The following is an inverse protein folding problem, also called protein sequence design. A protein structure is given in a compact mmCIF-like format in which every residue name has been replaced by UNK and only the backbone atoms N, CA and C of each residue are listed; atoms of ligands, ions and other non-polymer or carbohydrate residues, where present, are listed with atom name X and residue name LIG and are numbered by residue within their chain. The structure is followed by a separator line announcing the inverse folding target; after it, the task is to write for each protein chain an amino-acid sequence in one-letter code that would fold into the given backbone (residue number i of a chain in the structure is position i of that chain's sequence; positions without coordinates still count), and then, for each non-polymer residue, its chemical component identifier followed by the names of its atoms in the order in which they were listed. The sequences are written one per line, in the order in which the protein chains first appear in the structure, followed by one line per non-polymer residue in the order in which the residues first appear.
data_IF_480344815581
#
_entry.id   IF_480344815581
#
_cell.length_a   1.000
_cell.length_b   1.000
_cell.length_c   1.000
_cell.angle_alpha   90.00
_cell.angle_beta   90.00
_cell.angle_gamma   90.00
#
_symmetry.space_group_name_H-M   'P 1'
#
loop_
_entity.id
_entity.type
_entity.pdbx_description
1 polymer ?
#
# COMPACT_ATOMS: atom_id res chain seq x y z
N UNK A 1 -5.38 -20.00 -11.41
CA UNK A 1 -4.96 -18.30 -11.54
C UNK A 1 -5.74 -17.56 -11.32
N UNK A 2 -7.25 -18.32 -11.35
CA UNK A 2 -8.56 -16.97 -11.63
C UNK A 2 -8.48 -17.40 -9.97
N UNK A 3 -8.56 -18.35 -8.97
CA UNK A 3 -8.83 -18.43 -7.68
C UNK A 3 -8.15 -18.28 -7.15
N UNK A 4 -6.75 -17.93 -7.09
CA UNK A 4 -5.61 -17.23 -6.57
C UNK A 4 -5.62 -15.63 -6.81
N UNK A 5 -6.59 -15.08 -7.64
CA UNK A 5 -6.92 -13.71 -8.05
C UNK A 5 -7.90 -12.81 -6.84
N UNK A 6 -8.98 -14.23 -7.24
CA UNK A 6 -10.18 -14.06 -6.12
C UNK A 6 -9.55 -14.01 -4.55
N UNK A 7 -9.02 -14.95 -4.69
CA UNK A 7 -8.07 -15.15 -3.01
C UNK A 7 -7.46 -13.63 -2.67
N UNK A 8 -6.57 -13.14 -3.53
CA UNK A 8 -6.00 -12.03 -3.75
C UNK A 8 -7.23 -10.77 -3.20
N UNK A 9 -8.10 -10.64 -4.10
CA UNK A 9 -8.79 -9.36 -4.38
C UNK A 9 -9.63 -9.64 -2.49
N UNK A 10 -10.37 -11.30 -2.05
CA UNK A 10 -10.46 -11.12 -0.82
C UNK A 10 -9.75 -11.31 0.73
N UNK A 11 -8.37 -11.34 0.00
CA UNK A 11 -7.13 -10.82 1.42
C UNK A 11 -7.06 -9.15 1.42
N UNK A 12 -7.40 -8.68 -0.30
CA UNK A 12 -7.16 -7.10 0.08
C UNK A 12 -8.84 -6.43 0.24
N UNK A 13 -9.81 -6.54 0.59
CA UNK A 13 -10.66 -6.63 1.07
C UNK A 13 -11.07 -6.31 2.57
N UNK A 14 -9.94 -7.88 2.64
CA UNK A 14 -9.73 -8.29 4.41
C UNK A 14 -9.32 -7.09 4.77
N UNK A 15 -7.96 -6.63 4.30
CA UNK A 15 -7.11 -6.00 4.71
C UNK A 15 -7.82 -4.40 5.09
N UNK A 16 -8.45 -4.45 4.25
CA UNK A 16 -9.32 -2.85 4.05
C UNK A 16 -9.50 -2.42 5.34
N UNK A 17 -10.56 -3.76 6.11
CA UNK A 17 -10.88 -4.00 7.22
C UNK A 17 -10.50 -3.70 8.00
N UNK A 18 -9.47 -4.71 8.36
CA UNK A 18 -8.23 -4.64 8.94
C UNK A 18 -7.46 -3.27 8.91
N UNK A 19 -7.12 -2.34 8.18
CA UNK A 19 -6.06 -1.34 8.15
C UNK A 19 -7.28 -0.16 9.45
N UNK A 20 -8.78 -0.31 9.31
CA UNK A 20 -9.58 0.24 10.17
C UNK A 20 -9.47 0.60 11.74
N UNK A 21 -8.73 -0.89 12.02
CA UNK A 21 -8.68 -1.20 13.38
C UNK A 21 -7.38 -0.87 14.18
N UNK A 22 -6.35 -0.82 12.75
CA UNK A 22 -5.07 -0.31 13.49
C UNK A 22 -4.79 0.82 14.16
N UNK A 23 -4.21 1.36 14.99
CA UNK A 23 -4.35 2.57 15.50
C UNK A 23 -2.66 2.82 15.00
N UNK A 24 -2.22 3.88 15.39
CA UNK A 24 -1.03 4.84 15.22
C UNK A 24 -0.25 4.47 16.31
N UNK A 25 0.91 4.19 15.67
CA UNK A 25 2.07 3.89 16.75
C UNK A 25 2.39 5.21 17.06
N UNK A 26 2.25 6.01 18.60
CA UNK A 26 2.37 6.97 18.97
C UNK A 26 3.64 6.63 19.54
N UNK A 27 4.40 5.72 19.77
CA UNK A 27 6.10 5.97 20.17
C UNK A 27 6.95 5.71 18.91
N UNK A 28 6.34 6.37 17.71
CA UNK A 28 7.15 5.73 16.47
C UNK A 28 6.59 7.11 15.96
N UNK A 29 6.57 8.72 16.47
CA UNK A 29 6.07 9.32 15.48
C UNK A 29 4.89 9.22 14.91
N UNK A 30 3.94 8.97 15.39
CA UNK A 30 2.85 8.51 14.95
C UNK A 30 2.39 7.33 13.84
N UNK A 31 3.64 7.10 13.33
CA UNK A 31 3.30 5.84 12.54
C UNK A 31 2.70 4.70 12.30
N UNK A 32 2.18 4.68 11.38
CA UNK A 32 0.74 3.42 10.43
C UNK A 32 1.30 2.31 9.98
N UNK A 33 0.83 1.31 10.36
CA UNK A 33 1.31 0.34 9.63
C UNK A 33 0.29 0.06 8.06
N UNK A 34 0.55 0.25 7.11
CA UNK A 34 0.18 0.23 5.60
C UNK A 34 -0.50 -1.21 5.08
N UNK A 35 -1.11 -1.57 5.66
CA UNK A 35 -1.66 -3.50 5.13
C UNK A 35 -2.23 -3.68 3.58
N UNK A 36 -3.32 -2.37 3.65
CA UNK A 36 -3.43 -2.49 1.86
C UNK A 36 -2.49 -2.10 1.11
N UNK A 37 -1.94 -1.10 1.27
CA UNK A 37 -0.55 -1.13 -0.20
C UNK A 37 0.40 -2.36 0.28
N UNK A 38 0.67 -2.36 0.94
CA UNK A 38 1.34 -3.75 1.13
C UNK A 38 0.71 -5.15 0.02
N UNK A 39 -0.57 -5.70 0.82
CA UNK A 39 -0.81 -6.62 0.06
C UNK A 39 -0.76 -6.28 -1.71
N UNK A 40 -1.30 -5.32 -1.66
CA UNK A 40 -1.44 -4.73 -3.11
C UNK A 40 0.10 -4.87 -3.86
N UNK A 41 1.06 -4.40 -3.54
CA UNK A 41 2.70 -4.22 -3.74
C UNK A 41 3.15 -5.91 -3.78
N UNK A 42 3.06 -6.50 -2.77
CA UNK A 42 3.37 -7.93 -2.99
C UNK A 42 2.95 -9.10 -3.79
N UNK A 43 1.39 -8.63 -3.68
CA UNK A 43 0.21 -9.33 -5.06
C UNK A 43 0.63 -8.71 -6.31
N UNK A 44 1.29 -7.74 -6.34
CA UNK A 44 1.62 -7.72 -8.03
C UNK A 44 3.16 -8.11 -8.21
N UNK A 45 3.62 -8.37 -7.61
CA UNK A 45 5.24 -9.52 -8.15
C UNK A 45 4.89 -10.99 -8.27
N UNK A 46 3.40 -11.35 -7.62
CA UNK A 46 3.53 -12.99 -7.90
C UNK A 46 2.26 -12.67 -9.56
N UNK A 47 1.64 -12.13 -9.62
CA UNK A 47 0.46 -12.13 -10.62
C UNK A 47 1.14 -11.42 -11.52
N UNK A 48 0.15 -11.48 -12.58
CA UNK A 48 0.41 -11.03 -14.49
C UNK A 48 0.30 -9.40 -14.00
N UNK A 49 0.80 -8.39 -14.96
CA UNK A 49 0.66 -6.93 -15.76
C UNK A 49 -1.15 -6.97 -15.17
N UNK A 50 -1.72 -7.43 -15.97
CA UNK A 50 -3.35 -7.16 -16.44
C UNK A 50 -4.27 -7.63 -14.84
N UNK A 51 -3.20 -8.45 -14.24
CA UNK A 51 -4.28 -8.74 -12.61
C UNK A 51 -3.39 -7.86 -11.92
N UNK A 52 -2.08 -7.22 -11.98
CA UNK A 52 -2.15 -5.98 -10.99
C UNK A 52 -2.48 -4.77 -10.97
N UNK A 53 -3.23 -4.61 -12.34
CA UNK A 53 -3.71 -3.01 -12.89
C UNK A 53 -5.26 -3.15 -12.34
N UNK A 54 -5.75 -4.54 -12.34
CA UNK A 54 -7.29 -4.72 -11.26
C UNK A 54 -6.95 -4.55 -9.96
N UNK A 55 -5.67 -4.90 -9.75
CA UNK A 55 -5.33 -4.66 -7.99
C UNK A 55 -5.31 -3.31 -7.42
N UNK A 56 -4.48 -2.65 -8.30
CA UNK A 56 -3.98 -1.35 -8.07
C UNK A 56 -4.87 -0.50 -8.27
N UNK A 57 -6.05 -0.54 -9.67
CA UNK A 57 -7.59 -0.12 -9.37
C UNK A 57 -8.14 -0.14 -7.92
N UNK A 58 -8.41 -0.96 -7.54
CA UNK A 58 -8.97 -1.77 -6.77
C UNK A 58 -8.48 -1.21 -5.51
N UNK A 59 -7.11 -1.78 -5.10
CA UNK A 59 -6.74 -0.87 -3.86
C UNK A 59 -6.73 0.34 -3.79
N UNK A 60 -5.97 1.41 -5.06
CA UNK A 60 -6.38 2.60 -4.63
C UNK A 60 -7.88 3.49 -4.25
N UNK A 61 -8.68 2.99 -5.13
CA UNK A 61 -10.31 3.26 -5.60
C UNK A 61 -10.69 2.56 -3.50
N UNK A 62 -10.23 1.72 -2.46
CA UNK A 62 -10.60 1.34 -1.65
C UNK A 62 -9.63 2.22 -0.93
N UNK A 63 -8.73 2.63 -0.85
CA UNK A 63 -7.90 3.71 -0.34
C UNK A 63 -8.44 5.41 -0.13
N UNK A 64 -8.77 5.84 -1.39
CA UNK A 64 -9.31 6.74 -1.37
C UNK A 64 -10.95 6.75 -0.80
N UNK A 65 -11.10 5.83 -0.63
CA UNK A 65 -13.11 5.80 0.15
C UNK A 65 -12.66 5.54 1.44
N UNK A 66 -11.04 4.97 1.87
CA UNK A 66 -11.17 5.28 3.48
C UNK A 66 -10.64 6.36 3.72
N UNK A 67 -10.03 7.45 3.06
CA UNK A 67 -9.19 8.37 3.28
C UNK A 67 -10.71 9.40 3.35
N UNK A 68 -11.77 9.26 2.47
CA UNK A 68 -12.61 10.47 2.23
C UNK A 68 -13.80 10.03 4.13
N UNK A 69 -13.36 8.77 4.24
CA UNK A 69 -14.37 8.39 5.48
C UNK A 69 -13.93 8.77 6.75
N UNK A 70 -12.31 8.77 6.79
CA UNK A 70 -11.54 9.33 7.79
C UNK A 70 -12.01 11.02 7.98
N UNK A 71 -11.58 11.61 6.52
CA UNK A 71 -12.06 13.23 6.94
C UNK A 71 -13.89 13.18 7.47
N UNK A 72 -14.83 12.56 7.13
CA UNK A 72 -15.93 12.67 7.71
C UNK A 72 -16.34 12.73 9.02
N UNK A 73 -15.74 12.04 9.86
CA UNK A 73 -15.85 11.65 11.49
C UNK A 73 -15.38 12.86 12.42
N UNK A 74 -15.48 14.15 12.00
CA UNK A 74 -15.79 15.31 12.73
C UNK A 74 -16.86 15.98 12.55
N UNK A 75 -17.71 16.74 13.43
CA UNK A 75 -18.69 17.45 13.30
C UNK A 75 -18.25 18.54 12.46
N UNK A 76 -18.89 18.80 11.27
CA UNK A 76 -18.59 19.84 10.58
C UNK A 76 -18.86 21.24 10.89
N UNK A 77 -19.26 21.51 12.27
CA UNK A 77 -20.20 22.75 12.55
C UNK A 77 -18.72 22.94 13.63
N UNK A 78 -18.04 22.37 14.23
CA UNK A 78 -17.00 22.57 15.10
C UNK A 78 -15.22 22.35 14.36
N UNK A 79 -15.17 21.38 13.47
CA UNK A 79 -13.55 21.39 12.84
C UNK A 79 -14.47 22.15 11.35
N UNK A 80 -13.53 23.77 10.93
CA UNK A 80 -13.65 24.07 10.14
C UNK A 80 -12.56 23.83 9.05
N UNK A 81 -11.84 23.31 9.20
CA UNK A 81 -10.80 22.79 8.44
C UNK A 81 -10.94 21.70 7.69
N UNK A 82 -11.98 21.56 6.57
CA UNK A 82 -11.61 20.61 5.29
C UNK A 82 -10.37 20.85 5.09
N UNK A 83 -9.52 19.43 5.24
CA UNK A 83 -7.93 19.11 5.07
C UNK A 83 -8.20 19.50 3.41
N UNK A 84 -7.32 20.20 2.88
CA UNK A 84 -6.92 20.23 1.31
C UNK A 84 -6.81 18.38 1.07
N UNK A 85 -8.17 18.30 0.18
CA UNK A 85 -8.32 16.92 0.02
C UNK A 85 -7.77 16.59 -1.18
N UNK A 86 -6.68 15.40 -1.51
CA UNK A 86 -6.64 15.34 -2.84
C UNK A 86 -7.45 14.70 -3.33
N UNK A 87 -8.00 14.50 -4.66
CA UNK A 87 -9.14 14.66 -5.63
C UNK A 87 -8.86 13.01 -5.11
N UNK A 88 -10.14 12.52 -5.19
CA UNK A 88 -10.63 10.96 -5.54
C UNK A 88 -9.98 10.38 -7.06
N UNK A 89 -8.90 9.12 -6.74
CA UNK A 89 -8.82 8.52 -7.94
C UNK A 89 -6.63 9.04 -8.44
N UNK A 90 -6.17 9.68 -7.20
CA UNK A 90 -5.11 9.63 -7.26
C UNK A 90 -4.17 8.43 -6.53
N UNK A 91 -4.73 7.92 -5.81
CA UNK A 91 -4.17 6.74 -5.40
C UNK A 91 -4.21 6.03 -6.51
N UNK A 92 -4.74 5.51 -7.01
CA UNK A 92 -4.99 4.42 -8.65
C UNK A 92 -3.76 4.55 -9.08
N UNK A 93 -3.52 6.14 -9.69
CA UNK A 93 -2.10 6.45 -10.43
C UNK A 93 -0.83 5.81 -9.89
N UNK A 94 -1.20 6.50 -8.50
CA UNK A 94 0.21 6.23 -7.69
C UNK A 94 0.52 4.09 -7.34
N UNK A 95 -0.59 3.54 -6.83
CA UNK A 95 -0.94 2.44 -6.77
C UNK A 95 -0.22 1.49 -7.86
N UNK A 96 -0.49 2.21 -8.82
CA UNK A 96 -0.13 1.64 -10.58
C UNK A 96 1.27 1.88 -10.84
N UNK A 97 1.53 2.98 -10.50
CA UNK A 97 3.61 3.59 -10.67
C UNK A 97 4.29 2.27 -9.78
N UNK A 98 3.71 1.85 -8.67
CA UNK A 98 4.20 1.51 -7.51
C UNK A 98 4.44 0.03 -8.20
N UNK A 99 3.57 -0.45 -8.33
CA UNK A 99 2.97 -1.97 -8.91
C UNK A 99 3.67 -2.07 -10.07
N UNK A 100 4.22 -1.01 -11.07
CA UNK A 100 4.93 -1.26 -11.80
C UNK A 100 6.26 -1.35 -11.80
N UNK A 101 6.89 -0.77 -10.72
CA UNK A 101 8.07 -0.73 -10.21
C UNK A 101 8.25 -2.12 -9.30
N UNK A 102 7.05 -2.77 -8.43
CA UNK A 102 7.29 -4.11 -8.73
C UNK A 102 7.52 -5.27 -9.32
N UNK A 103 6.76 -5.00 -10.69
CA UNK A 103 7.30 -5.99 -11.69
C UNK A 103 7.99 -5.80 -12.36
N UNK A 104 9.20 -4.78 -12.08
CA UNK A 104 10.66 -4.75 -12.70
C UNK A 104 11.51 -5.76 -12.31
N UNK A 105 11.10 -6.20 -10.86
CA UNK A 105 12.06 -7.06 -10.10
C UNK A 105 11.71 -8.37 -9.82
N UNK A 106 10.18 -8.80 -10.74
CA UNK A 106 9.98 -9.98 -10.99
C UNK A 106 10.96 -11.22 -11.23
N UNK A 107 11.88 -11.03 -11.94
CA UNK A 107 12.35 -11.73 -12.36
C UNK A 107 13.41 -12.52 -11.29
N UNK A 108 13.80 -11.32 -10.67
CA UNK A 108 14.88 -11.74 -9.28
C UNK A 108 14.58 -11.99 -8.28
N UNK A 109 12.74 -12.01 -7.79
CA UNK A 109 12.30 -12.50 -6.79
C UNK A 109 11.93 -13.88 -7.06
N UNK A 110 12.03 -14.30 -8.81
CA UNK A 110 11.50 -16.34 -8.74
C UNK A 110 13.34 -16.75 -8.91
N UNK A 111 14.53 -15.86 -8.59
CA UNK A 111 15.82 -16.50 -7.78
C UNK A 111 15.57 -16.73 -6.04
N UNK A 112 14.61 -16.39 -5.78
CA UNK A 112 15.01 -16.66 -4.48
C UNK A 112 15.54 -15.65 -3.27
N UNK A 113 15.44 -14.84 -3.55
CA UNK A 113 16.03 -13.66 -3.27
C UNK A 113 15.40 -12.44 -2.37
N UNK A 114 13.83 -12.84 -1.58
CA UNK A 114 12.62 -12.54 -1.03
C UNK A 114 13.41 -11.03 -0.21
N UNK A 115 15.03 -11.19 0.29
CA UNK A 115 14.83 -9.51 1.17
C UNK A 115 14.96 -8.53 -0.02
N UNK A 116 15.17 -8.34 -1.14
CA UNK A 116 15.46 -7.44 -1.89
C UNK A 116 13.66 -7.11 -2.31
N UNK A 117 12.96 -8.26 -2.68
CA UNK A 117 11.27 -7.59 -2.35
C UNK A 117 10.66 -6.81 -1.47
N UNK A 118 11.31 -7.24 -0.58
CA UNK A 118 10.36 -6.97 1.34
C UNK A 118 11.72 -4.89 1.18
N UNK A 119 12.84 -4.90 0.81
CA UNK A 119 13.16 -3.93 0.42
C UNK A 119 12.56 -2.75 -0.51
N UNK A 120 12.27 -3.46 -1.68
CA UNK A 120 11.84 -2.59 -2.41
C UNK A 120 10.05 -2.16 -2.12
N UNK A 121 9.58 -3.21 -1.18
CA UNK A 121 8.67 -2.83 -0.75
C UNK A 121 8.29 -1.38 -0.19
N UNK A 122 9.53 -1.48 0.68
CA UNK A 122 9.59 0.15 1.52
C UNK A 122 9.82 1.35 0.66
N UNK A 123 10.78 1.01 -0.02
CA UNK A 123 10.59 2.10 -1.54
C UNK A 123 9.85 2.74 -1.72
N UNK A 124 8.91 1.63 -2.57
CA UNK A 124 7.62 1.72 -2.95
C UNK A 124 6.78 2.30 -2.19
N UNK A 125 6.85 1.93 -1.11
CA UNK A 125 6.05 2.91 0.59
C UNK A 125 6.36 4.43 0.60
N UNK A 126 7.70 4.41 0.85
CA UNK A 126 8.07 5.81 1.20
C UNK A 126 8.21 6.61 -0.17
N UNK A 127 8.08 6.55 -1.38
CA UNK A 127 7.84 7.03 -2.57
C UNK A 127 6.56 7.14 -3.08
N UNK A 128 5.35 6.26 -2.87
CA UNK A 128 4.18 6.53 -2.42
C UNK A 128 3.86 7.96 -1.50
N UNK A 129 4.03 7.56 -0.66
CA UNK A 129 3.74 8.61 0.83
C UNK A 129 4.77 9.95 0.47
N UNK A 130 5.87 9.76 -0.39
CA UNK A 130 6.74 10.64 -0.86
C UNK A 130 5.86 11.95 -1.38
N UNK A 131 5.52 11.33 -2.76
CA UNK A 131 4.81 11.72 -4.07
C UNK A 131 3.04 12.54 -3.48
N UNK A 132 2.55 11.56 -2.85
CA UNK A 132 1.46 12.01 -2.31
C UNK A 132 1.30 13.38 -1.47
N UNK A 133 2.49 13.60 0.06
CA UNK A 133 3.26 14.41 0.01
C UNK A 133 3.17 15.34 -0.69
N UNK A 134 4.09 15.50 -1.57
CA UNK A 134 4.36 16.59 -3.15
C UNK A 134 2.94 16.85 -3.00
N UNK A 135 2.23 16.19 -3.71
CA UNK A 135 0.59 16.39 -4.46
C UNK A 135 -0.16 16.93 -3.76
N UNK A 136 -0.32 17.13 -2.54
CA UNK A 136 -1.03 17.91 -0.96
C UNK A 136 -0.36 19.09 -1.54
N UNK A 137 0.83 19.30 -1.15
CA UNK A 137 1.73 20.67 -0.87
C UNK A 137 1.22 21.55 -2.48
N UNK A 138 0.79 20.59 -3.80
CA UNK A 138 0.88 21.81 -4.66
C UNK A 138 0.00 22.06 -4.68
N UNK A 139 -1.53 20.97 -4.67
CA UNK A 139 -2.77 21.31 -4.51
C UNK A 139 -2.96 22.33 -3.46
N UNK A 140 -2.56 22.35 -2.20
CA UNK A 140 -3.26 22.98 -1.03
C UNK A 140 -2.07 24.70 -1.15
N UNK A 141 -1.65 24.65 -2.23
CA UNK A 141 -0.62 26.33 -2.71
C UNK A 141 0.32 26.75 -1.63
N UNK A 142 1.13 25.64 -1.26
CA UNK A 142 2.10 25.86 0.16
C UNK A 142 2.40 24.37 0.75
N UNK A 143 3.95 24.02 1.05
CA UNK A 143 4.62 23.17 1.81
C UNK A 143 4.21 23.68 3.41
N UNK A 144 2.92 23.57 3.66
CA UNK A 144 2.88 23.49 5.31
C UNK A 144 4.08 22.45 5.75
N UNK A 145 4.66 23.37 6.37
CA UNK A 145 6.08 22.94 7.35
C UNK A 145 5.52 22.35 8.29
N UNK A 146 4.98 21.05 8.24
CA UNK A 146 4.48 20.15 9.54
C UNK A 146 5.61 19.61 10.18
N UNK A 147 6.22 20.25 10.68
CA UNK A 147 7.62 19.73 11.72
C UNK A 147 7.46 17.86 12.52
N UNK A 148 7.78 17.29 11.07
CA UNK A 148 7.53 15.29 12.27
C UNK A 148 7.07 14.60 10.47
N UNK A 149 6.85 15.20 9.71
CA UNK A 149 5.70 14.67 8.89
C UNK A 149 6.91 13.74 7.86
N UNK A 150 8.13 14.01 7.69
CA UNK A 150 9.07 13.64 6.44
C UNK A 150 9.82 12.06 7.37
N UNK A 151 9.82 12.90 9.00
CA UNK A 151 9.93 11.33 9.94
C UNK A 151 8.84 10.14 10.28
N UNK A 152 7.56 10.76 9.93
CA UNK A 152 6.57 9.86 9.61
C UNK A 152 6.57 8.71 8.71
N UNK A 153 6.68 9.93 7.48
CA UNK A 153 6.39 8.54 6.62
C UNK A 153 7.73 7.64 6.62
N UNK A 154 9.00 8.01 6.93
CA UNK A 154 10.21 7.10 6.81
C UNK A 154 10.22 6.29 7.72
N UNK A 155 9.84 6.44 8.70
CA UNK A 155 9.38 5.22 10.16
C UNK A 155 8.17 4.43 9.28
N UNK A 156 6.94 5.24 8.91
CA UNK A 156 5.73 4.40 8.17
C UNK A 156 6.72 3.15 7.61
N UNK A 157 7.09 4.14 6.29
CA UNK A 157 8.22 2.69 5.21
C UNK A 157 8.35 1.91 6.00
N UNK A 158 9.35 2.31 7.01
CA UNK A 158 10.63 1.24 7.18
C UNK A 158 9.38 0.25 8.22
N UNK A 159 8.88 0.86 9.17
CA UNK A 159 7.79 -0.04 9.70
C UNK A 159 7.17 -1.53 8.86
N UNK A 160 6.12 -0.92 7.76
CA UNK A 160 5.86 -1.72 6.94
C UNK A 160 6.78 -2.46 5.79
N UNK A 161 7.57 -1.80 5.73
CA UNK A 161 9.41 -2.75 4.74
C UNK A 161 9.18 -3.94 5.93
N UNK A 162 9.18 -4.04 7.10
CA UNK A 162 9.67 -4.71 7.93
C UNK A 162 8.62 -5.93 8.17
N UNK A 163 7.43 -5.83 8.16
CA UNK A 163 5.91 -6.54 7.58
C UNK A 163 5.90 -7.22 6.60
N UNK A 164 6.50 -6.78 5.77
CA UNK A 164 6.48 -7.29 4.12
C UNK A 164 7.32 -8.78 4.44
N UNK A 165 7.83 -9.30 4.95
CA UNK A 165 8.02 -10.99 4.85
C UNK A 165 7.20 -11.27 5.33
N UNK A 166 6.57 -11.06 6.73
CA UNK A 166 5.26 -11.55 7.09
C UNK A 166 4.25 -11.65 5.87
N UNK A 167 3.45 -11.00 5.04
CA UNK A 167 2.41 -10.78 4.02
C UNK A 167 2.84 -11.60 2.85
N UNK A 168 4.56 -11.64 2.83
CA UNK A 168 4.77 -12.37 1.51
C UNK A 168 4.38 -14.15 2.18
N UNK A 169 4.79 -14.30 3.10
CA UNK A 169 4.86 -15.71 4.16
C UNK A 169 2.87 -16.15 4.29
N UNK A 170 2.24 -15.54 4.33
CA UNK A 170 0.39 -15.00 4.25
C UNK A 170 0.24 -15.45 2.50
N UNK A 171 0.74 -14.76 1.57
CA UNK A 171 0.64 -14.93 -0.22
C UNK A 171 0.99 -16.13 -0.92
N UNK A 172 2.20 -16.58 0.10
CA UNK A 172 2.72 -17.76 -0.43
C UNK A 172 1.72 -19.42 0.48
N UNK A 173 1.30 -19.34 1.64
CA UNK A 173 0.16 -20.25 1.84
C UNK A 173 -0.36 -20.28 1.46
N UNK A 174 -1.10 -18.53 1.12
CA UNK A 174 -2.57 -18.72 0.28
C UNK A 174 -2.23 -19.49 -1.67
N UNK A 175 -1.21 -19.05 -1.57
CA UNK A 175 -1.40 -19.43 -3.46
C UNK A 175 -1.28 -21.28 -3.18
N UNK A 176 -0.42 -21.86 -1.83
CA UNK A 176 -0.22 -23.19 -1.71
C UNK A 176 -1.90 -23.86 -1.70
N UNK A 177 -2.49 -23.09 -1.30
CA UNK A 177 -3.78 -23.89 -0.57
C UNK A 177 -4.90 -23.77 -2.15
N UNK A 178 -4.52 -22.64 -3.18
CA UNK A 178 -5.29 -22.09 -4.37
C UNK A 178 -4.52 -23.18 -5.29
N UNK A 179 -3.18 -24.38 -4.80
CA UNK A 179 -2.87 -24.89 -5.88
C UNK A 179 -2.23 -24.48 -7.04
N UNK A 180 -1.51 -23.03 -6.90
CA UNK A 180 -0.78 -21.90 -7.10
C UNK A 180 0.96 -22.08 -7.16
N UNK A 181 1.31 -22.84 -7.75
CA UNK A 181 3.22 -23.01 -7.41
C UNK A 181 3.11 -21.68 -7.97
N UNK A 182 3.82 -20.14 -7.43
CA UNK A 182 5.08 -19.65 -7.52
C UNK A 182 6.13 -20.65 -7.77
N UNK A 183 6.53 -20.80 -9.23
CA UNK A 183 7.20 -22.14 -9.10
C UNK A 183 8.77 -21.46 -9.14
N UNK A 184 9.82 -21.77 -8.00
CA UNK A 184 11.10 -21.31 -7.92
C UNK A 184 11.60 -22.41 -9.07
N UNK A 185 12.01 -22.16 -10.17
CA UNK A 185 13.11 -23.33 -10.87
C UNK A 185 14.04 -23.18 -10.18
N UNK A 186 14.70 -24.60 -9.55
CA UNK A 186 15.63 -24.66 -8.71
C UNK A 186 16.83 -24.90 -9.72
#
# INVERSE_FOLDING_TARGET
MLLYSISLIGLLLLSCIVQQFLPSVSSWYDARILILPLIVLCGSVTVSTGIMLILAYLGGFLWDAQQILSVTQGDPIVYQNSPDSLQFGYSVVLYTLMGFLMQGIRPIFREGKWYLSAILAGVSIFLYLFVEYLLRGFVGGGFHQNDGMIQQIWATSVLTMLLSPLIFWILFRVADLCGHTIRYQK
#
